data_IF_406473994340
#
_entry.id   IF_406473994340
#
_cell.length_a   1.000
_cell.length_b   1.000
_cell.length_c   1.000
_cell.angle_alpha   90.00
_cell.angle_beta   90.00
_cell.angle_gamma   90.00
#
_symmetry.space_group_name_H-M   'P 1'
#
loop_
_entity.id
_entity.type
_entity.pdbx_description
1 polymer ?
#
# COMPACT_ATOMS: atom_id res chain seq x y z
N UNK A 1 -18.59 -8.41 10.42
CA UNK A 1 -19.39 -9.04 9.61
C UNK A 1 -19.20 -10.30 10.16
N UNK A 2 -20.25 -10.60 11.61
CA UNK A 2 -20.50 -11.82 12.32
C UNK A 2 -20.44 -13.08 11.69
N UNK A 3 -20.34 -14.17 11.94
CA UNK A 3 -20.21 -15.59 10.94
C UNK A 3 -21.67 -16.06 11.44
N UNK A 4 -22.51 -16.41 10.84
CA UNK A 4 -23.69 -16.64 10.75
C UNK A 4 -23.62 -18.28 11.06
N UNK A 5 -24.09 -18.32 12.73
CA UNK A 5 -24.14 -19.79 13.00
C UNK A 5 -25.18 -20.46 12.21
N UNK A 6 -24.78 -21.60 12.14
CA UNK A 6 -25.92 -22.51 11.09
C UNK A 6 -26.64 -23.57 12.17
N UNK A 7 -27.76 -23.63 11.55
CA UNK A 7 -28.75 -24.31 12.10
C UNK A 7 -28.60 -25.75 11.97
N UNK A 8 -29.56 -26.74 12.45
CA UNK A 8 -29.33 -28.00 12.02
C UNK A 8 -29.13 -28.59 10.72
N UNK A 9 -30.23 -28.04 9.58
CA UNK A 9 -30.55 -28.23 8.92
C UNK A 9 -29.54 -27.60 7.48
N UNK A 10 -28.76 -26.42 8.09
CA UNK A 10 -27.89 -25.56 7.18
C UNK A 10 -26.74 -26.66 7.30
N UNK A 11 -26.12 -27.26 8.58
CA UNK A 11 -25.03 -27.75 9.00
C UNK A 11 -25.65 -29.12 8.16
N UNK A 12 -26.17 -30.07 8.23
CA UNK A 12 -26.88 -31.19 7.33
C UNK A 12 -26.34 -30.97 6.14
N UNK A 13 -26.92 -29.52 5.15
CA UNK A 13 -26.58 -29.71 3.72
C UNK A 13 -24.96 -29.30 3.55
N UNK A 14 -24.09 -28.40 4.52
CA UNK A 14 -23.17 -28.11 4.29
C UNK A 14 -22.19 -29.55 4.48
N UNK A 15 -22.60 -30.01 5.25
CA UNK A 15 -21.85 -32.36 5.78
C UNK A 15 -22.26 -32.79 4.20
N UNK A 16 -23.29 -32.57 3.40
CA UNK A 16 -23.75 -33.37 2.15
C UNK A 16 -22.58 -32.71 1.26
N UNK A 17 -22.86 -31.34 0.95
CA UNK A 17 -22.34 -30.69 -0.05
C UNK A 17 -20.63 -31.17 0.27
N UNK A 18 -20.11 -31.26 1.31
CA UNK A 18 -18.55 -31.97 1.51
C UNK A 18 -18.52 -33.29 1.02
N UNK A 19 -19.67 -34.10 0.97
CA UNK A 19 -19.45 -35.45 0.43
C UNK A 19 -19.39 -36.09 1.88
N UNK A 20 -19.75 -35.80 2.74
CA UNK A 20 -19.75 -36.83 4.20
C UNK A 20 -21.09 -36.89 4.82
N UNK A 21 -21.12 -37.97 5.09
CA UNK A 21 -22.20 -38.52 5.51
C UNK A 21 -22.52 -38.88 7.51
N UNK A 22 -23.36 -37.81 7.79
CA UNK A 22 -23.40 -37.78 9.47
C UNK A 22 -24.85 -38.19 9.91
N UNK A 23 -24.57 -39.00 10.90
CA UNK A 23 -26.04 -39.36 11.68
C UNK A 23 -26.88 -38.10 12.32
N UNK A 24 -27.91 -38.05 12.99
CA UNK A 24 -28.64 -36.83 13.40
C UNK A 24 -27.63 -36.75 15.07
N UNK A 25 -27.33 -37.55 15.40
CA UNK A 25 -26.53 -37.60 17.08
C UNK A 25 -25.22 -36.50 16.67
N UNK A 26 -24.49 -37.18 15.30
CA UNK A 26 -23.03 -36.24 14.80
C UNK A 26 -23.45 -35.08 14.50
N UNK A 27 -24.62 -34.71 13.97
CA UNK A 27 -24.44 -33.54 13.41
C UNK A 27 -25.15 -32.71 14.97
N UNK A 28 -26.05 -32.76 15.87
CA UNK A 28 -25.57 -32.44 17.16
C UNK A 28 -24.31 -32.21 18.18
N UNK A 29 -23.66 -33.42 17.69
CA UNK A 29 -22.41 -32.89 18.69
C UNK A 29 -21.56 -32.18 17.87
N UNK A 30 -21.59 -31.45 16.36
CA UNK A 30 -20.82 -31.06 15.95
C UNK A 30 -21.65 -29.47 16.28
N UNK A 31 -22.37 -29.32 16.29
CA UNK A 31 -23.36 -28.29 16.53
C UNK A 31 -23.08 -27.58 17.92
N UNK A 32 -22.79 -28.37 18.92
CA UNK A 32 -22.91 -27.86 20.35
C UNK A 32 -21.40 -27.93 20.00
N UNK A 33 -19.81 -28.83 19.66
CA UNK A 33 -18.76 -28.08 19.38
C UNK A 33 -17.84 -27.01 18.68
N UNK A 34 -19.11 -26.73 17.59
CA UNK A 34 -18.56 -25.36 17.30
C UNK A 34 -19.13 -24.05 17.92
N UNK A 35 -20.02 -24.26 19.25
CA UNK A 35 -20.56 -23.02 19.95
C UNK A 35 -19.18 -22.67 20.36
N UNK A 36 -18.57 -22.84 20.78
CA UNK A 36 -16.86 -22.32 21.64
C UNK A 36 -16.05 -22.10 20.17
N UNK A 37 -16.28 -22.13 19.15
CA UNK A 37 -16.00 -21.26 18.10
C UNK A 37 -16.44 -19.83 17.40
N UNK A 38 -17.89 -19.96 17.35
CA UNK A 38 -18.31 -19.15 17.23
C UNK A 38 -18.45 -18.15 18.42
N UNK A 39 -18.37 -18.32 19.39
CA UNK A 39 -17.95 -17.57 20.66
C UNK A 39 -16.81 -16.47 20.76
N UNK A 40 -15.80 -17.62 20.25
CA UNK A 40 -14.26 -16.64 19.77
C UNK A 40 -14.91 -15.51 18.51
N UNK A 41 -15.31 -15.82 17.52
CA UNK A 41 -15.79 -14.81 16.70
C UNK A 41 -16.46 -14.05 17.00
N UNK A 42 -17.44 -13.96 17.99
CA UNK A 42 -18.08 -13.41 18.76
C UNK A 42 -17.45 -11.84 19.35
N UNK A 43 -16.60 -12.73 20.07
CA UNK A 43 -15.53 -12.11 20.72
C UNK A 43 -14.74 -11.21 20.12
N UNK A 44 -14.17 -11.46 18.98
CA UNK A 44 -13.31 -10.66 18.02
C UNK A 44 -14.22 -9.81 17.55
N UNK A 45 -15.39 -9.58 16.75
CA UNK A 45 -16.34 -8.81 16.00
C UNK A 45 -16.42 -7.63 17.13
N UNK A 46 -16.20 -7.95 18.51
CA UNK A 46 -16.67 -6.91 19.93
C UNK A 46 -15.01 -5.97 20.10
N UNK A 47 -14.54 -7.01 19.79
CA UNK A 47 -12.59 -6.11 19.92
C UNK A 47 -13.01 -4.84 19.28
N UNK A 48 -12.45 -3.47 19.70
CA UNK A 48 -11.84 -2.31 18.80
C UNK A 48 -10.93 -2.79 18.23
N UNK A 49 -11.58 -2.07 16.26
CA UNK A 49 -10.51 -1.82 15.66
C UNK A 49 -9.30 -0.92 16.01
N UNK A 50 -8.46 -1.56 15.81
CA UNK A 50 -6.98 -0.86 15.62
C UNK A 50 -6.44 -0.50 14.61
N UNK A 51 -7.36 0.79 13.72
CA UNK A 51 -7.16 1.45 12.80
C UNK A 51 -6.81 2.16 12.69
N UNK A 52 -6.02 3.09 12.08
CA UNK A 52 -5.41 4.34 12.32
C UNK A 52 -6.74 5.38 11.63
N UNK A 53 -6.89 6.25 12.47
CA UNK A 53 -7.94 7.31 11.73
C UNK A 53 -7.79 8.10 10.54
N UNK A 54 -8.73 8.29 9.70
CA UNK A 54 -8.48 8.88 8.41
C UNK A 54 -9.12 10.83 8.81
N UNK A 55 -7.92 11.04 8.64
CA UNK A 55 -8.01 13.01 9.64
C UNK A 55 -8.24 13.76 8.68
N UNK A 56 -7.67 13.79 7.44
CA UNK A 56 -7.80 14.53 6.43
C UNK A 56 -8.93 14.60 5.21
N UNK A 57 -9.48 15.92 5.01
CA UNK A 57 -10.50 15.79 3.97
C UNK A 57 -9.72 15.61 2.49
N UNK A 58 -10.65 14.50 1.89
CA UNK A 58 -10.14 14.13 0.60
C UNK A 58 -11.05 13.60 -0.67
N UNK A 59 -11.41 13.90 -1.63
CA UNK A 59 -12.22 13.66 -3.00
C UNK A 59 -11.54 12.10 -3.26
N UNK A 60 -12.54 11.70 -3.94
CA UNK A 60 -12.40 10.13 -4.96
C UNK A 60 -11.27 10.32 -6.08
N UNK A 61 -10.79 11.67 -5.72
CA UNK A 61 -10.52 12.01 -7.50
C UNK A 61 -11.15 11.58 -8.75
N UNK A 62 -9.94 11.64 -9.50
CA UNK A 62 -10.20 10.79 -11.17
C UNK A 62 -9.22 10.12 -11.66
N UNK A 63 -9.81 9.65 -12.84
CA UNK A 63 -8.57 8.94 -13.83
C UNK A 63 -8.28 9.87 -15.01
N UNK A 64 -6.69 10.16 -15.18
CA UNK A 64 -6.17 11.14 -15.59
C UNK A 64 -6.62 10.66 -17.50
N UNK A 65 -6.72 12.02 -18.29
CA UNK A 65 -6.93 11.73 -19.60
C UNK A 65 -5.37 11.17 -20.02
N UNK A 66 -5.33 10.77 -21.19
CA UNK A 66 -4.20 10.40 -21.85
C UNK A 66 -3.06 11.63 -21.80
N UNK A 67 -3.91 13.42 -21.90
CA UNK A 67 -3.59 14.55 -22.46
C UNK A 67 -2.66 15.06 -20.91
N UNK A 68 -3.22 14.96 -19.68
CA UNK A 68 -3.13 14.64 -18.49
C UNK A 68 -1.44 13.70 -17.88
N UNK A 69 -1.61 12.92 -18.49
CA UNK A 69 -0.56 11.51 -18.79
C UNK A 69 0.00 10.76 -19.58
N UNK A 70 0.62 12.00 -20.29
CA UNK A 70 1.54 11.39 -21.37
C UNK A 70 2.43 10.35 -21.44
N UNK A 71 2.93 10.10 -19.69
CA UNK A 71 4.05 8.70 -19.60
C UNK A 71 2.97 7.54 -19.11
N UNK A 72 1.83 7.78 -18.98
CA UNK A 72 0.99 6.79 -18.03
C UNK A 72 1.35 6.50 -16.89
N UNK A 73 1.58 7.37 -16.30
CA UNK A 73 2.76 7.44 -14.66
C UNK A 73 1.66 7.21 -13.69
N UNK A 74 0.27 7.77 -14.10
CA UNK A 74 -0.76 8.45 -12.84
C UNK A 74 -1.30 7.39 -13.22
N UNK A 75 -1.47 6.44 -12.29
CA UNK A 75 -3.28 5.36 -12.15
C UNK A 75 -4.22 6.73 -12.17
N UNK A 76 -4.28 7.15 -11.25
CA UNK A 76 -5.29 8.03 -10.57
C UNK A 76 -4.61 9.46 -9.57
N UNK A 77 -5.63 10.50 -9.98
CA UNK A 77 -5.04 11.63 -9.89
C UNK A 77 -6.09 11.84 -7.90
N UNK A 78 -5.31 12.26 -7.17
CA UNK A 78 -6.59 12.89 -5.97
C UNK A 78 -5.86 13.79 -5.03
N UNK A 79 -6.30 15.05 -5.22
CA UNK A 79 -5.62 15.66 -4.55
C UNK A 79 -6.40 15.42 -2.83
N UNK A 80 -5.46 15.67 -2.29
CA UNK A 80 -5.25 15.54 -0.70
C UNK A 80 -3.83 16.33 0.56
N UNK A 81 -4.53 17.87 0.73
CA UNK A 81 -4.16 18.63 1.47
C UNK A 81 -3.38 18.23 3.14
N UNK A 82 -2.41 18.34 3.60
CA UNK A 82 -1.71 17.64 4.77
C UNK A 82 -1.95 18.95 5.95
N UNK A 83 -1.51 18.51 7.07
CA UNK A 83 -1.30 19.51 8.07
C UNK A 83 -1.02 20.96 7.40
N UNK A 84 -1.10 22.22 8.00
CA UNK A 84 -0.80 23.37 7.32
C UNK A 84 0.83 23.70 7.44
N UNK A 85 1.58 22.73 8.44
CA UNK A 85 2.93 23.14 8.77
C UNK A 85 3.48 22.13 8.88
N UNK A 86 4.78 21.62 8.89
CA UNK A 86 5.62 20.82 9.19
C UNK A 86 6.69 20.22 7.52
N UNK A 87 7.66 19.22 8.34
CA UNK A 87 8.83 19.06 7.25
C UNK A 87 8.37 19.03 5.82
N UNK A 88 7.36 18.77 5.24
CA UNK A 88 6.76 18.46 3.87
C UNK A 88 5.85 19.59 3.58
N UNK A 89 5.78 20.86 4.30
CA UNK A 89 5.21 21.84 3.77
C UNK A 89 5.32 22.42 2.25
N UNK A 90 4.64 22.93 1.19
CA UNK A 90 4.89 22.85 -0.04
C UNK A 90 5.72 21.70 -0.63
N UNK A 91 5.17 20.43 -0.20
CA UNK A 91 5.85 19.59 -1.10
C UNK A 91 4.52 18.68 -1.64
N UNK A 92 4.86 18.27 -3.09
CA UNK A 92 3.58 17.87 -3.51
C UNK A 92 4.43 15.92 -3.75
N UNK A 93 3.73 15.48 -3.77
CA UNK A 93 3.75 13.63 -3.52
C UNK A 93 3.08 12.64 -4.06
N UNK A 94 3.24 11.64 -4.48
CA UNK A 94 2.70 10.43 -5.35
C UNK A 94 3.25 9.50 -4.53
N UNK A 95 2.11 8.69 -4.22
CA UNK A 95 1.95 7.67 -3.64
C UNK A 95 2.31 6.39 -5.05
N UNK A 96 2.56 5.37 -4.71
CA UNK A 96 2.89 4.33 -5.36
C UNK A 96 1.63 3.38 -5.38
N UNK A 97 1.25 2.71 -6.38
CA UNK A 97 -0.07 2.46 -6.19
C UNK A 97 -0.50 0.86 -5.60
N UNK A 98 0.53 0.43 -5.01
CA UNK A 98 0.34 -0.46 -3.97
C UNK A 98 0.28 0.08 -2.51
N UNK A 99 0.61 1.18 -2.24
CA UNK A 99 0.10 1.85 -0.92
C UNK A 99 -1.54 2.66 -0.98
N UNK A 100 -2.22 1.74 0.34
CA UNK A 100 -3.70 2.04 0.30
C UNK A 100 -3.85 3.93 0.90
N UNK A 101 -4.62 4.66 0.17
CA UNK A 101 -4.98 5.65 0.81
C UNK A 101 -6.53 5.48 0.70
N UNK A 102 -6.77 6.01 1.97
CA UNK A 102 -8.78 5.85 2.29
C UNK A 102 -9.18 6.55 1.21
N UNK A 103 -10.32 6.13 0.32
CA UNK A 103 -11.50 6.40 -0.39
C UNK A 103 -10.62 6.45 -1.80
N UNK A 104 -9.75 6.09 -2.10
CA UNK A 104 -9.11 6.65 -3.42
C UNK A 104 -8.83 5.18 -4.47
N UNK A 105 -9.62 4.91 -5.63
CA UNK A 105 -9.35 4.06 -6.13
C UNK A 105 -7.76 3.42 -6.18
N UNK A 106 -7.47 1.98 -6.01
CA UNK A 106 -5.91 1.36 -6.48
C UNK A 106 -6.46 0.20 -7.02
N UNK A 107 -5.19 -0.54 -7.54
CA UNK A 107 -5.47 -1.15 -8.38
C UNK A 107 -3.87 -2.59 -8.41
N UNK A 108 -2.64 -1.69 -8.06
CA UNK A 108 -1.32 -2.39 -7.09
C UNK A 108 -1.20 -2.67 -9.25
N UNK A 109 -1.71 -1.83 -10.12
CA UNK A 109 -0.95 -1.93 -11.16
C UNK A 109 -1.70 -3.46 -12.01
N UNK A 110 -2.62 -3.73 -11.43
CA UNK A 110 -3.37 -5.24 -11.63
C UNK A 110 -4.87 -5.13 -12.57
N UNK A 111 -5.13 -5.04 -13.74
CA UNK A 111 -7.05 -5.19 -13.80
C UNK A 111 -7.89 -5.83 -13.03
N UNK A 112 -7.65 -7.26 -12.28
CA UNK A 112 -7.91 -8.30 -11.56
C UNK A 112 -8.39 -7.06 -10.56
N UNK A 113 -7.88 -5.88 -9.76
CA UNK A 113 -8.15 -5.16 -8.74
C UNK A 113 -8.63 -3.70 -9.12
N UNK A 114 -9.17 -3.51 -10.03
CA UNK A 114 -9.49 -2.36 -10.29
C UNK A 114 -10.82 -2.16 -10.16
N UNK A 115 -11.14 -0.88 -9.38
CA UNK A 115 -12.65 -0.23 -8.67
C UNK A 115 -12.05 -1.07 -7.47
N UNK A 116 -11.52 -1.82 -6.56
CA UNK A 116 -10.90 -1.49 -5.19
C UNK A 116 -11.16 -0.20 -4.65
N UNK A 117 -11.38 0.29 -3.96
CA UNK A 117 -11.27 1.28 -2.88
C UNK A 117 -11.20 0.95 -1.93
N UNK A 118 -9.69 1.34 -0.65
CA UNK A 118 -9.52 1.28 0.83
C UNK A 118 -10.11 2.12 1.60
N UNK A 119 -10.39 1.89 2.49
CA UNK A 119 -11.25 2.63 3.36
C UNK A 119 -9.96 3.12 4.70
N UNK A 120 -8.90 2.26 4.67
CA UNK A 120 -7.73 3.20 5.35
C UNK A 120 -6.55 3.93 4.82
N UNK A 121 -5.85 4.46 5.88
CA UNK A 121 -5.02 5.06 4.98
C UNK A 121 -3.93 4.39 5.37
N UNK A 122 -2.28 3.70 4.97
CA UNK A 122 -0.90 3.42 5.45
C UNK A 122 -0.28 4.37 6.51
N UNK A 123 0.43 3.81 7.07
CA UNK A 123 0.75 4.42 8.30
C UNK A 123 1.79 5.06 7.24
N UNK A 124 2.33 5.47 5.88
CA UNK A 124 3.11 6.44 5.69
C UNK A 124 2.08 7.57 5.25
N UNK A 125 0.95 7.09 4.81
CA UNK A 125 0.42 8.32 4.26
C UNK A 125 0.00 8.91 5.36
N UNK A 126 -0.39 8.70 6.35
CA UNK A 126 -1.10 9.59 7.57
C UNK A 126 0.64 10.33 7.94
N UNK A 127 1.92 9.95 7.39
CA UNK A 127 2.94 10.49 8.32
C UNK A 127 2.84 11.65 7.56
N UNK A 128 2.67 11.58 5.59
CA UNK A 128 2.95 12.54 4.88
C UNK A 128 2.42 13.91 5.08
N UNK A 129 0.85 13.38 5.59
CA UNK A 129 -0.20 14.20 5.73
C UNK A 129 0.20 14.89 6.85
N UNK A 130 0.50 14.50 8.18
CA UNK A 130 1.03 15.20 9.26
C UNK A 130 2.10 16.13 9.16
N UNK A 131 3.18 16.08 8.37
CA UNK A 131 4.48 16.46 8.02
C UNK A 131 3.86 17.42 7.05
N UNK A 132 2.49 17.69 6.82
CA UNK A 132 2.09 19.09 5.44
C UNK A 132 2.09 18.46 4.27
N UNK A 133 2.63 17.52 4.26
CA UNK A 133 3.01 16.97 2.55
C UNK A 133 1.65 16.88 1.88
N UNK A 134 1.64 17.29 0.68
CA UNK A 134 0.29 17.37 -0.33
C UNK A 134 0.72 16.18 -0.97
N UNK A 135 -0.47 15.38 -1.42
CA UNK A 135 -0.66 14.38 -1.93
C UNK A 135 -1.14 14.59 -3.11
N UNK A 136 -1.21 14.45 -4.47
CA UNK A 136 -1.61 14.34 -6.01
C UNK A 136 -2.13 13.32 -6.80
N UNK A 137 -1.98 11.93 -5.78
CA UNK A 137 -2.40 10.17 -6.94
C UNK A 137 -1.85 9.41 -6.44
N UNK A 138 -2.03 8.60 -6.67
CA UNK A 138 -1.81 7.29 -7.30
C UNK A 138 -0.70 7.16 -8.47
N UNK A 139 0.48 6.62 -8.34
CA UNK A 139 1.19 6.45 -9.37
C UNK A 139 1.49 4.99 -9.84
N UNK A 140 1.68 4.90 -10.96
CA UNK A 140 1.30 3.32 -12.05
C UNK A 140 2.58 2.56 -11.37
N UNK A 141 1.93 1.35 -10.83
CA UNK A 141 3.54 0.05 -10.62
C UNK A 141 2.96 -1.05 -11.43
N UNK A 142 4.02 -1.75 -11.71
CA UNK A 142 3.76 -3.18 -12.31
C UNK A 142 2.71 -3.90 -11.88
N UNK A 143 2.37 -4.99 -12.57
CA UNK A 143 1.23 -6.07 -12.29
C UNK A 143 1.54 -6.84 -11.23
N UNK A 144 1.15 -6.44 -9.86
CA UNK A 144 0.95 -6.54 -8.90
C UNK A 144 2.68 -6.54 -7.85
N UNK A 145 3.45 -5.36 -8.38
CA UNK A 145 4.87 -5.53 -8.67
C UNK A 145 5.69 -6.39 -8.71
N UNK A 146 5.67 -7.27 -9.73
CA UNK A 146 6.71 -8.77 -9.84
C UNK A 146 7.13 -8.25 -11.45
N UNK A 147 7.26 -7.09 -11.64
CA UNK A 147 8.15 -6.56 -12.37
C UNK A 147 9.03 -5.60 -12.27
N UNK A 148 10.59 -6.13 -13.22
CA UNK A 148 11.64 -4.75 -12.66
C UNK A 148 11.67 -4.04 -14.07
N UNK A 149 10.59 -3.85 -15.45
CA UNK A 149 10.17 -3.18 -16.22
C UNK A 149 9.42 -2.37 -16.23
N UNK A 150 8.91 -1.46 -17.29
CA UNK A 150 7.82 -0.93 -17.09
C UNK A 150 6.55 -0.80 -17.89
N UNK A 151 6.50 -2.56 -18.71
CA UNK A 151 5.75 -2.86 -19.46
C UNK A 151 4.24 -3.98 -18.88
N UNK A 152 4.23 -4.37 -17.78
CA UNK A 152 3.18 -5.34 -17.13
C UNK A 152 2.04 -4.79 -16.68
N UNK A 153 2.36 -2.81 -16.74
CA UNK A 153 1.14 -2.43 -15.75
C UNK A 153 0.18 -2.11 -16.48
N UNK A 154 -1.00 -2.35 -15.99
CA UNK A 154 -2.24 -2.21 -16.56
C UNK A 154 -2.98 -0.52 -15.57
N UNK A 155 -3.34 0.44 -17.06
CA UNK A 155 -4.21 0.12 -18.60
C UNK A 155 -3.06 -0.13 -19.63
N UNK A 156 -1.99 0.71 -18.86
CA UNK A 156 -0.75 0.82 -20.07
C UNK A 156 0.71 0.40 -19.67
N UNK A 157 1.54 0.41 -20.15
CA UNK A 157 3.27 0.48 -20.09
C UNK A 157 3.10 2.14 -19.65
N UNK A 158 4.07 1.96 -18.49
CA UNK A 158 4.83 3.45 -18.20
C UNK A 158 6.13 3.83 -19.18
N UNK A 159 6.05 5.24 -19.80
CA UNK A 159 7.15 5.48 -20.55
C UNK A 159 8.01 6.21 -20.16
N UNK A 160 9.29 5.85 -20.12
CA UNK A 160 10.51 6.61 -19.49
C UNK A 160 10.25 8.38 -20.46
N UNK A 161 10.14 9.53 -19.53
CA UNK A 161 10.16 10.26 -19.89
C UNK A 161 11.87 10.71 -20.36
N UNK A 162 12.97 10.42 -19.93
CA UNK A 162 14.03 10.83 -20.54
C UNK A 162 14.49 10.13 -21.75
N UNK A 163 14.32 9.01 -22.22
CA UNK A 163 14.49 8.67 -23.44
C UNK A 163 13.21 7.74 -24.43
N UNK A 164 12.42 8.29 -24.99
CA UNK A 164 11.72 7.55 -25.98
C UNK A 164 11.80 6.20 -26.35
N UNK A 165 10.88 5.35 -26.29
CA UNK A 165 10.90 3.81 -26.66
C UNK A 165 11.53 2.76 -25.28
N UNK A 166 12.33 3.65 -24.20
CA UNK A 166 13.36 2.45 -23.48
C UNK A 166 12.60 2.97 -22.10
N UNK A 167 12.47 1.55 -21.63
CA UNK A 167 11.70 1.37 -20.19
C UNK A 167 11.81 2.54 -18.94
N UNK A 168 11.07 2.69 -18.19
CA UNK A 168 11.05 3.70 -17.01
C UNK A 168 11.61 2.39 -15.70
N UNK A 169 12.13 1.24 -16.21
CA UNK A 169 11.84 0.44 -15.00
C UNK A 169 10.80 0.27 -13.96
N UNK A 170 11.15 -0.59 -13.42
CA UNK A 170 9.67 -1.35 -12.06
C UNK A 170 10.45 -1.95 -10.85
N UNK A 171 9.21 -2.23 -9.60
CA UNK A 171 7.77 -1.78 -10.39
C UNK A 171 7.60 -0.41 -9.65
N UNK A 172 7.85 0.54 -9.29
CA UNK A 172 7.59 1.93 -8.89
C UNK A 172 7.66 2.58 -10.21
N UNK A 173 7.16 2.01 -11.39
CA UNK A 173 7.67 2.86 -12.77
C UNK A 173 6.92 4.13 -12.86
N UNK A 174 5.58 4.74 -12.28
CA UNK A 174 5.05 5.76 -12.37
C UNK A 174 5.93 6.59 -11.44
N UNK A 175 6.01 6.45 -10.19
CA UNK A 175 6.72 6.81 -8.94
C UNK A 175 8.31 7.59 -9.65
N UNK A 176 8.88 6.95 -10.65
CA UNK A 176 10.35 7.65 -11.32
C UNK A 176 9.91 8.04 -12.30
N UNK A 177 8.95 7.86 -13.35
CA UNK A 177 8.66 9.12 -14.45
C UNK A 177 8.08 10.07 -13.88
N UNK A 178 7.25 10.04 -13.05
CA UNK A 178 6.40 11.64 -12.60
C UNK A 178 7.81 12.33 -11.90
N UNK A 179 8.52 11.96 -11.05
CA UNK A 179 9.98 13.02 -10.93
C UNK A 179 10.62 13.19 -11.58
N UNK A 180 10.87 12.57 -12.76
CA UNK A 180 11.64 12.77 -13.69
C UNK A 180 10.88 13.82 -14.57
N UNK A 181 9.82 13.97 -15.09
CA UNK A 181 8.90 14.64 -15.53
C UNK A 181 8.79 15.92 -14.79
N UNK A 182 9.40 16.01 -13.46
CA UNK A 182 8.61 17.28 -12.78
C UNK A 182 7.21 17.43 -12.32
N UNK A 183 6.21 16.31 -12.64
CA UNK A 183 5.03 16.55 -11.94
C UNK A 183 4.74 16.58 -10.11
N UNK A 184 5.97 15.81 -9.64
CA UNK A 184 5.74 15.87 -8.06
C UNK A 184 7.14 16.13 -7.61
N UNK A 185 7.27 16.69 -6.26
CA UNK A 185 8.36 17.15 -5.87
C UNK A 185 9.02 15.30 -4.79
N UNK A 186 8.53 14.98 -4.58
CA UNK A 186 8.55 13.44 -3.88
C UNK A 186 7.90 12.32 -4.03
N UNK A 187 7.99 10.90 -4.29
CA UNK A 187 7.71 10.37 -4.55
C UNK A 187 7.78 8.75 -3.57
N UNK A 188 6.48 7.75 -3.52
CA UNK A 188 6.61 6.92 -3.02
C UNK A 188 7.14 5.55 -3.65
N UNK A 189 8.02 4.73 -3.35
CA UNK A 189 8.26 3.56 -4.35
C UNK A 189 8.19 2.18 -3.11
N UNK A 190 8.12 1.37 -3.56
CA UNK A 190 8.61 -0.53 -3.21
C UNK A 190 9.38 -0.85 -3.64
N UNK A 191 10.14 -1.72 -2.66
CA UNK A 191 11.40 -2.99 -3.48
C UNK A 191 11.63 -3.75 -2.48
N UNK A 192 11.28 -4.95 -3.32
CA UNK A 192 11.49 -6.68 -2.90
C UNK A 192 12.79 -6.78 -3.65
N UNK A 193 12.79 -6.63 -4.78
CA UNK A 193 14.22 -6.99 -5.68
C UNK A 193 15.01 -5.97 -6.46
N UNK A 194 14.55 -4.76 -6.22
CA UNK A 194 15.20 -3.57 -6.97
C UNK A 194 14.10 -2.35 -7.14
N UNK A 195 12.62 -2.44 -7.08
CA UNK A 195 11.91 -1.98 -7.72
C UNK A 195 11.34 -0.26 -7.05
N UNK A 196 12.29 0.14 -6.01
CA UNK A 196 12.76 1.35 -6.22
C UNK A 196 13.97 1.81 -7.12
N UNK A 197 14.94 1.30 -6.78
CA UNK A 197 16.35 1.15 -7.58
C UNK A 197 16.41 1.72 -8.56
N UNK A 198 16.15 0.17 -9.16
CA UNK A 198 15.57 0.22 -10.67
C UNK A 198 14.98 1.40 -11.44
N UNK A 199 14.47 1.74 -11.37
CA UNK A 199 13.14 2.68 -11.86
C UNK A 199 13.37 4.18 -11.54
N UNK A 200 14.39 4.35 -10.40
CA UNK A 200 15.00 5.45 -10.15
C UNK A 200 16.78 5.20 -10.92
N UNK A 201 17.48 4.69 -10.98
CA UNK A 201 18.34 4.76 -11.62
C UNK A 201 17.77 5.06 -13.42
N UNK A 202 17.10 4.42 -14.22
CA UNK A 202 16.25 3.94 -15.31
C UNK A 202 15.54 5.69 -15.71
N UNK A 203 15.59 6.34 -14.94
CA UNK A 203 14.61 7.27 -15.12
C UNK A 203 15.81 8.52 -14.62
N UNK A 204 16.76 8.42 -14.15
CA UNK A 204 17.90 9.59 -13.69
C UNK A 204 17.17 10.52 -12.32
N UNK A 205 16.87 9.18 -11.25
CA UNK A 205 16.24 10.00 -9.88
C UNK A 205 16.45 9.73 -8.49
N UNK A 206 16.79 10.10 -7.71
CA UNK A 206 17.29 8.88 -6.74
C UNK A 206 16.00 8.01 -5.93
N UNK A 207 16.74 7.23 -5.66
CA UNK A 207 15.79 5.93 -4.84
C UNK A 207 16.06 5.27 -4.21
N UNK A 208 15.77 5.83 -2.77
CA UNK A 208 16.34 4.61 -1.06
C UNK A 208 15.49 3.62 -0.93
N UNK A 209 16.40 2.50 -1.28
CA UNK A 209 15.32 1.32 -0.06
C UNK A 209 16.13 1.45 0.90
N UNK A 210 15.51 1.53 2.01
CA UNK A 210 15.92 1.68 3.42
C UNK A 210 16.28 0.49 4.29
N UNK A 211 16.86 0.00 5.42
CA UNK A 211 16.86 -1.10 5.82
C UNK A 211 15.34 -1.85 6.08
N UNK A 212 15.41 -2.89 6.05
CA UNK A 212 14.11 -3.72 6.40
C UNK A 212 13.52 -3.64 7.62
N UNK A 213 12.13 -2.84 7.77
CA UNK A 213 11.36 -2.46 8.88
C UNK A 213 11.37 -1.61 9.24
N UNK A 214 12.21 -0.46 8.68
CA UNK A 214 13.01 1.39 9.18
C UNK A 214 11.66 1.69 8.76
N UNK A 215 10.76 1.95 7.70
CA UNK A 215 9.91 2.02 7.51
C UNK A 215 8.70 0.98 7.49
N UNK A 216 7.37 1.06 8.13
CA UNK A 216 6.15 0.59 8.25
C UNK A 216 5.41 0.26 7.29
N UNK A 217 5.10 -0.78 6.77
CA UNK A 217 4.16 -1.73 6.04
C UNK A 217 2.94 -1.99 5.59
N UNK A 218 2.40 -1.10 7.34
CA UNK A 218 1.24 -0.97 7.36
C UNK A 218 0.46 -0.53 6.56
N UNK A 219 -0.28 -0.77 5.49
CA UNK A 219 -1.57 -0.30 4.72
C UNK A 219 -1.15 -0.48 3.71
N UNK A 220 0.05 -0.88 3.01
CA UNK A 220 0.77 -1.92 1.79
C UNK A 220 0.16 -3.00 1.50
N UNK A 221 -0.42 -3.69 0.13
CA UNK A 221 -0.33 -4.61 -0.35
C UNK A 221 1.33 -5.15 -0.34
N UNK A 222 1.19 -6.51 0.08
CA UNK A 222 3.05 -7.03 0.04
C UNK A 222 2.64 -8.13 -0.97
N UNK A 223 4.18 -8.08 -1.31
CA UNK A 223 4.18 -9.89 -2.19
C UNK A 223 4.72 -10.01 -1.19
N UNK A 224 5.97 -10.30 -0.23
CA UNK A 224 6.45 -11.24 0.59
C UNK A 224 7.10 -10.28 1.84
N UNK A 225 6.66 -10.34 2.87
CA UNK A 225 6.97 -9.55 4.01
C UNK A 225 8.20 -10.09 4.84
N UNK A 226 8.58 -10.74 3.96
CA UNK A 226 10.23 -10.71 4.41
C UNK A 226 11.71 -10.00 3.67
N UNK A 227 11.07 -9.37 2.88
CA UNK A 227 11.80 -8.81 1.68
C UNK A 227 11.35 -7.63 1.17
N UNK A 228 10.06 -7.48 1.70
CA UNK A 228 9.30 -6.35 1.21
C UNK A 228 9.86 -4.75 1.91
N UNK A 229 10.17 -3.76 1.15
CA UNK A 229 10.60 -2.06 1.76
C UNK A 229 9.32 -1.50 0.99
N UNK A 230 9.27 -0.19 1.60
CA UNK A 230 8.70 1.11 1.16
C UNK A 230 9.45 2.27 1.59
N UNK A 231 10.18 3.14 0.76
CA UNK A 231 10.90 4.32 0.63
C UNK A 231 11.15 5.38 -0.31
N UNK A 232 11.62 6.20 -0.35
CA UNK A 232 11.27 7.78 -0.94
C UNK A 232 12.35 7.49 -1.74
N UNK A 233 11.77 8.53 -3.11
CA UNK A 233 11.58 8.92 -4.50
C UNK A 233 11.92 10.07 -4.32
N UNK A 234 13.07 10.99 -5.07
CA UNK A 234 13.34 12.32 -5.40
C UNK A 234 13.88 12.56 -6.23
N UNK A 235 14.10 14.28 -6.54
CA UNK A 235 14.95 14.54 -7.62
C UNK A 235 16.65 14.95 -6.86
N UNK A 236 16.28 14.66 -6.01
CA UNK A 236 18.00 15.32 -5.16
C UNK A 236 18.23 14.75 -3.40
N UNK A 237 19.28 14.67 -2.89
CA UNK A 237 19.09 13.84 -2.16
C UNK A 237 19.40 14.58 -0.55
N UNK A 238 18.65 15.46 -0.62
CA UNK A 238 18.09 16.37 0.72
C UNK A 238 16.52 15.81 0.67
N UNK A 239 15.99 15.98 -0.26
CA UNK A 239 14.57 15.20 -0.21
C UNK A 239 14.29 14.24 -0.09
N UNK A 240 15.38 13.23 -0.67
CA UNK A 240 15.15 11.72 -0.36
C UNK A 240 15.55 11.54 0.92
N UNK A 241 16.22 12.04 2.04
CA UNK A 241 16.87 11.84 3.32
C UNK A 241 15.46 12.84 3.75
N UNK A 242 15.04 13.77 3.57
CA UNK A 242 13.59 14.68 4.07
C UNK A 242 12.49 13.66 4.44
N UNK A 243 12.73 12.96 3.21
CA UNK A 243 10.77 12.30 2.95
C UNK A 243 11.13 10.90 3.75
N UNK A 244 12.59 10.33 4.02
CA UNK A 244 13.08 9.12 4.49
C UNK A 244 12.80 9.28 6.46
N UNK A 245 13.29 10.65 6.81
CA UNK A 245 12.62 11.02 8.16
C UNK A 245 11.64 11.01 8.54
N UNK A 246 10.61 11.50 7.78
CA UNK A 246 8.81 11.38 8.12
C UNK A 246 8.65 9.90 7.86
N UNK A 247 9.29 9.36 6.96
CA UNK A 247 8.50 7.60 7.20
C UNK A 247 8.67 6.78 7.89
N UNK A 248 10.00 7.07 8.61
CA UNK A 248 10.64 5.67 9.66
C UNK A 248 10.40 5.77 10.67
N UNK A 249 10.33 4.93 12.13
CA UNK A 249 10.08 4.28 12.85
C UNK A 249 8.80 3.48 13.39
N UNK A 250 8.55 3.09 14.17
CA UNK A 250 7.55 2.13 14.14
C UNK A 250 6.33 2.85 14.60
N UNK A 251 5.11 2.00 13.92
CA UNK A 251 3.42 2.61 14.18
C UNK A 251 2.84 1.71 15.10
N UNK A 252 2.92 0.67 15.98
CA UNK A 252 3.03 -0.39 16.94
C UNK A 252 1.74 -1.14 16.24
N UNK A 253 1.54 -1.07 14.80
CA UNK A 253 0.92 -2.16 14.09
C UNK A 253 1.73 -3.24 13.45
N UNK A 254 2.46 -2.79 12.19
CA UNK A 254 3.62 -3.68 11.67
C UNK A 254 5.13 -4.16 12.90
N UNK A 255 4.80 -5.21 12.75
CA UNK A 255 5.93 -5.99 13.56
C UNK A 255 7.12 -6.25 13.39
N UNK A 256 7.15 -6.10 12.34
CA UNK A 256 8.48 -5.94 12.03
C UNK A 256 9.40 -4.53 12.26
N UNK A 257 8.36 -3.50 12.24
CA UNK A 257 8.78 -1.75 12.29
C UNK A 257 9.76 -1.72 13.69
N UNK A 258 9.40 -3.01 14.55
CA UNK A 258 9.41 -2.51 16.16
C UNK A 258 11.15 -3.46 16.26
N UNK A 259 11.81 -3.99 15.01
CA UNK A 259 12.95 -4.40 14.99
C UNK A 259 14.17 -2.69 14.96
N UNK A 260 13.58 -1.80 14.86
CA UNK A 260 14.21 -0.57 15.15
C UNK A 260 14.19 -0.01 16.06
N UNK A 261 12.88 -0.28 17.11
CA UNK A 261 13.65 0.31 18.31
C UNK A 261 14.66 0.05 18.59
N UNK A 262 15.09 1.73 18.98
CA UNK A 262 16.61 2.38 19.57
C UNK A 262 17.54 1.01 20.01
N UNK A 263 18.77 0.85 19.18
CA UNK A 263 19.20 0.17 19.85
C UNK A 263 19.75 0.67 21.45
N UNK A 264 19.31 -0.02 22.57
CA UNK A 264 19.45 -0.12 23.74
C UNK A 264 21.01 0.66 23.93
N UNK A 265 21.31 2.08 24.14
CA UNK A 265 22.35 3.29 24.03
C UNK A 265 22.70 2.37 25.73
N UNK A 266 23.28 1.33 25.21
CA UNK A 266 23.42 0.93 26.80
C UNK A 266 24.70 2.00 26.94
N UNK A 267 25.03 3.00 27.14
CA UNK A 267 26.09 3.80 27.63
C UNK A 267 26.82 3.01 29.06
N UNK A 268 27.85 2.36 28.42
CA UNK A 268 28.56 1.11 29.45
C UNK A 268 29.92 2.07 29.79
#
# INVERSE_FOLDING_TARGET
MSIQRPNHEQLATIIKNLGMSMDENEVNFFLENLQGVFDRYDLIDSMPDNITPVLYPRTSGYRPTKEENPHNAWYWKSEITGASEGKLSNKTIAIKDNVMVAGVPMMNGASTLEGFVPDVDATIVTRILDAGGKILGKATCEYFCLSGGSHTSSPAPVINPRKEGYSAGGSSSGSAALLAHNEVDLAIGGDQGGSIRIPAAYCGVYGLKPTHGLVPYTGIMPIELSIDHTGPMSRNVEDNALLLEVLAGEDGLDPVSYTHLTLPTSSQ
#
